data_IF_062026368340
#
_entry.id   IF_062026368340
#
_cell.length_a   1.000
_cell.length_b   1.000
_cell.length_c   1.000
_cell.angle_alpha   90.00
_cell.angle_beta   90.00
_cell.angle_gamma   90.00
#
_symmetry.space_group_name_H-M   'P 1'
#
loop_
_entity.id
_entity.type
_entity.pdbx_description
1 polymer ?
#
# COMPACT_ATOMS: atom_id res chain seq x y z
N UNK A 1 -1.21 -17.15 3.55
CA UNK A 1 -0.62 -16.51 2.59
C UNK A 1 -1.49 -16.15 1.13
N UNK A 2 -2.14 -14.71 0.42
CA UNK A 2 -2.51 -14.78 -0.68
C UNK A 2 -1.74 -14.11 -1.06
N UNK A 3 -0.97 -15.16 -2.33
CA UNK A 3 -0.32 -14.16 -3.06
C UNK A 3 -0.72 -14.03 -4.19
N UNK A 4 -0.87 -12.21 -4.83
CA UNK A 4 -1.60 -11.95 -5.78
C UNK A 4 -0.51 -12.15 -6.85
N UNK A 5 -1.22 -12.53 -8.15
CA UNK A 5 -0.14 -12.11 -9.60
C UNK A 5 0.98 -11.42 -9.56
N UNK A 6 1.71 -11.30 -8.30
CA UNK A 6 2.54 -10.12 -8.27
C UNK A 6 3.94 -10.31 -7.19
N UNK A 7 4.96 -10.85 -8.11
CA UNK A 7 6.39 -10.97 -7.20
C UNK A 7 6.50 -9.65 -6.30
N UNK A 8 5.71 -8.69 -6.75
CA UNK A 8 6.08 -7.01 -6.03
C UNK A 8 4.95 -6.71 -4.59
N UNK A 9 3.75 -7.79 -4.21
CA UNK A 9 3.17 -7.40 -3.20
C UNK A 9 2.52 -8.35 -2.77
N UNK A 10 1.96 -8.62 -2.01
CA UNK A 10 1.30 -9.77 -1.46
C UNK A 10 0.28 -9.95 0.44
N UNK A 11 -0.62 -10.02 0.37
CA UNK A 11 -1.68 -10.48 1.62
C UNK A 11 -1.32 -11.53 2.12
N UNK A 12 -1.02 -11.91 3.45
CA UNK A 12 -1.62 -13.34 4.12
C UNK A 12 -2.93 -13.07 4.65
N UNK A 13 -2.89 -14.89 4.44
CA UNK A 13 -4.57 -14.92 5.08
C UNK A 13 -4.74 -15.02 6.12
N UNK A 14 -6.09 -14.14 6.76
CA UNK A 14 -6.48 -14.52 8.20
C UNK A 14 -7.74 -14.87 8.04
N UNK A 15 -7.91 -15.31 9.45
CA UNK A 15 -9.22 -15.63 9.71
C UNK A 15 -10.26 -14.50 9.66
N UNK A 16 -9.61 -13.59 10.32
CA UNK A 16 -10.69 -12.48 10.57
C UNK A 16 -10.82 -11.51 9.32
N UNK A 17 -11.65 -11.96 8.62
CA UNK A 17 -11.92 -11.03 6.99
C UNK A 17 -11.81 -9.66 6.85
N UNK A 18 -11.73 -9.08 8.01
CA UNK A 18 -11.70 -7.64 7.92
C UNK A 18 -9.77 -6.99 7.90
N UNK A 19 -9.28 -7.68 8.48
CA UNK A 19 -7.96 -7.37 8.48
C UNK A 19 -7.06 -7.81 7.81
N UNK A 20 -6.00 -7.81 7.00
CA UNK A 20 -4.86 -8.45 6.11
C UNK A 20 -3.15 -7.51 6.64
N UNK A 21 -2.84 -8.28 6.87
CA UNK A 21 -0.84 -7.83 6.54
C UNK A 21 -0.46 -8.02 4.96
N UNK A 22 -0.13 -6.81 4.33
CA UNK A 22 0.06 -6.56 2.83
C UNK A 22 1.96 -6.43 3.10
N UNK A 23 2.33 -6.09 1.82
CA UNK A 23 3.79 -6.44 2.16
C UNK A 23 4.15 -5.85 0.50
N UNK A 24 4.68 -4.78 0.20
CA UNK A 24 5.13 -4.42 -0.88
C UNK A 24 6.55 -4.19 -1.38
N UNK A 25 6.94 -4.71 -2.39
CA UNK A 25 8.84 -4.91 -2.28
C UNK A 25 9.05 -3.57 -3.21
N UNK A 26 9.58 -2.57 -3.22
CA UNK A 26 9.91 -1.17 -3.67
C UNK A 26 10.62 -1.88 -5.01
N UNK A 27 9.61 -0.81 -5.60
CA UNK A 27 10.31 -0.58 -7.20
C UNK A 27 11.64 -0.80 -7.70
N UNK A 28 12.00 -1.34 -8.60
CA UNK A 28 13.42 -1.39 -8.85
C UNK A 28 13.66 0.00 -9.54
N UNK A 29 15.31 0.56 -9.44
CA UNK A 29 15.26 1.80 -9.56
C UNK A 29 14.54 2.85 -9.64
N UNK A 30 14.39 3.11 -8.02
CA UNK A 30 14.08 4.04 -6.93
C UNK A 30 14.17 4.24 -6.02
N UNK A 31 14.26 4.89 -5.00
CA UNK A 31 14.57 4.93 -3.66
C UNK A 31 13.81 4.29 -2.48
N UNK A 32 13.21 3.20 -3.40
CA UNK A 32 12.42 2.16 -2.54
C UNK A 32 13.45 0.92 -2.67
N UNK A 33 13.96 1.13 -3.56
CA UNK A 33 14.53 -0.66 -4.21
C UNK A 33 15.18 -0.93 -3.02
N UNK A 34 15.43 -2.61 -2.67
CA UNK A 34 15.61 -3.75 -1.80
C UNK A 34 15.10 -3.34 -0.47
N UNK A 35 13.88 -2.55 -0.56
CA UNK A 35 13.43 -2.39 1.06
C UNK A 35 11.79 -3.21 0.93
N UNK A 36 11.91 -3.58 2.06
CA UNK A 36 10.26 -4.51 2.10
C UNK A 36 9.66 -3.86 2.70
N UNK A 37 8.39 -3.33 3.13
CA UNK A 37 6.94 -2.30 3.33
C UNK A 37 6.15 -3.38 4.09
N UNK A 38 5.80 -2.92 5.17
CA UNK A 38 4.54 -3.99 5.52
C UNK A 38 3.49 -2.50 5.72
N UNK A 39 2.32 -3.06 5.21
CA UNK A 39 1.17 -2.45 5.36
C UNK A 39 0.43 -2.99 6.48
N UNK A 40 -0.55 -2.59 6.89
CA UNK A 40 -2.01 -2.71 7.53
C UNK A 40 -3.02 -2.61 7.05
N UNK A 41 -3.77 -3.25 6.93
CA UNK A 41 -5.06 -3.00 5.55
C UNK A 41 -6.66 -3.81 6.88
N UNK A 42 -7.69 -2.83 6.53
CA UNK A 42 -9.10 -3.04 7.08
C UNK A 42 -10.17 -2.62 6.22
N UNK A 43 -10.79 -3.56 6.42
CA UNK A 43 -11.72 -3.68 5.66
C UNK A 43 -13.21 -3.01 6.73
N UNK A 44 -13.44 -2.00 6.36
CA UNK A 44 -14.56 -1.26 6.82
C UNK A 44 -15.92 -1.92 6.95
N UNK A 45 -17.12 -1.43 7.34
CA UNK A 45 -18.23 -2.31 7.46
C UNK A 45 -19.05 -1.94 6.36
N UNK A 46 -18.44 -1.09 5.11
CA UNK A 46 -19.34 -1.21 4.20
C UNK A 46 -18.06 -1.79 2.66
N UNK A 47 -17.10 -2.38 3.11
CA UNK A 47 -16.41 -3.56 2.23
C UNK A 47 -17.30 -4.40 1.97
N UNK A 48 -17.44 -4.90 0.48
CA UNK A 48 -16.17 -3.84 -0.12
C UNK A 48 -16.96 -3.34 -1.60
N UNK A 49 -18.17 -2.72 -0.70
CA UNK A 49 -18.74 -1.49 -1.62
C UNK A 49 -17.86 -0.04 -1.38
N UNK A 50 -17.14 -0.40 -0.94
CA UNK A 50 -16.09 1.04 -0.22
C UNK A 50 -14.61 0.73 -0.26
N UNK A 51 -13.61 0.95 -0.61
CA UNK A 51 -12.54 0.78 -0.61
C UNK A 51 -11.97 0.14 1.16
N UNK A 52 -11.10 -0.53 0.90
CA UNK A 52 -10.66 -0.66 2.61
C UNK A 52 -9.86 0.63 3.12
N UNK A 53 -9.22 0.67 4.41
CA UNK A 53 -8.18 1.67 4.89
C UNK A 53 -7.00 0.98 4.80
N UNK A 54 -6.02 1.51 4.54
CA UNK A 54 -4.52 1.30 4.50
C UNK A 54 -3.66 2.04 5.17
N UNK A 55 -2.98 1.45 5.88
CA UNK A 55 -2.12 2.39 6.93
C UNK A 55 -0.63 1.30 6.51
N UNK A 56 0.75 2.20 6.04
CA UNK A 56 2.29 1.91 5.99
C UNK A 56 2.39 1.64 7.50
N UNK A 57 2.52 0.23 7.83
CA UNK A 57 3.29 0.44 9.12
C UNK A 57 5.25 0.66 9.12
N UNK A 58 6.24 -0.26 8.15
CA UNK A 58 6.99 0.29 8.09
C UNK A 58 6.90 1.72 7.46
N UNK A 59 8.08 2.87 8.20
CA UNK A 59 8.21 4.35 7.95
C UNK A 59 8.39 4.59 6.30
N UNK A 60 7.83 5.48 5.92
CA UNK A 60 8.16 5.49 4.07
C UNK A 60 8.12 7.12 3.86
N UNK A 61 8.73 7.51 2.65
CA UNK A 61 8.35 9.12 3.04
C UNK A 61 7.96 9.12 1.65
N UNK A 62 6.55 9.15 1.06
CA UNK A 62 5.78 9.71 -0.07
C UNK A 62 4.41 10.40 -0.24
N UNK A 63 4.83 11.71 -0.07
CA UNK A 63 4.31 12.45 0.31
C UNK A 63 3.01 12.66 -0.63
N UNK A 64 3.11 12.03 -1.71
CA UNK A 64 1.96 12.14 -2.37
C UNK A 64 0.72 11.48 -2.23
N UNK A 65 0.76 11.03 -1.17
CA UNK A 65 -0.12 9.98 -1.08
C UNK A 65 -0.36 8.94 0.71
N UNK A 66 0.85 9.64 1.13
CA UNK A 66 0.72 8.53 2.43
C UNK A 66 0.80 10.44 3.80
N UNK A 67 0.64 10.14 4.12
CA UNK A 67 0.24 10.86 5.36
C UNK A 67 1.49 10.71 6.36
N UNK A 68 2.81 11.28 6.65
CA UNK A 68 3.61 11.29 7.03
C UNK A 68 3.86 11.18 8.31
N UNK A 69 2.82 11.13 9.06
CA UNK A 69 2.15 11.79 10.34
C UNK A 69 2.24 10.15 11.27
N UNK A 70 1.31 9.12 10.08
CA UNK A 70 1.18 8.70 10.86
C UNK A 70 0.70 7.28 10.00
N UNK A 71 1.11 7.53 8.50
CA UNK A 71 1.34 5.86 7.39
C UNK A 71 -0.05 5.93 6.93
N UNK A 72 -1.40 6.79 6.78
CA UNK A 72 -2.43 6.56 6.46
C UNK A 72 -2.04 6.76 4.84
N UNK A 73 -2.40 5.84 4.05
CA UNK A 73 -2.53 6.34 2.53
C UNK A 73 -4.27 7.20 2.01
N UNK A 74 -3.95 7.66 1.12
CA UNK A 74 -5.08 8.46 0.68
C UNK A 74 -5.07 8.06 -0.36
N UNK A 75 -5.97 7.16 -0.96
CA UNK A 75 -6.14 6.14 -1.82
C UNK A 75 -7.31 7.50 -2.67
N UNK A 76 -7.93 8.52 -2.33
CA UNK A 76 -8.27 8.97 -3.32
C UNK A 76 -7.13 9.52 -4.08
N UNK A 77 -5.73 10.08 -3.84
CA UNK A 77 -4.39 10.69 -4.35
C UNK A 77 -4.09 9.52 -5.34
N UNK A 78 -4.43 8.41 -5.28
CA UNK A 78 -3.66 7.20 -6.12
C UNK A 78 -5.06 6.94 -7.07
N UNK A 79 -5.81 7.59 -6.85
CA UNK A 79 -7.37 7.04 -7.82
C UNK A 79 -7.63 5.81 -7.95
N UNK A 80 -7.82 5.31 -6.11
CA UNK A 80 -8.54 3.98 -6.32
C UNK A 80 -10.30 4.27 -5.84
N UNK A 81 -9.92 5.25 -5.44
CA UNK A 81 -11.92 5.66 -4.95
C UNK A 81 -12.28 6.23 -6.59
N UNK A 82 -11.45 6.55 -6.92
CA UNK A 82 -12.38 6.55 -8.23
C UNK A 82 -12.50 5.69 -9.23
N UNK A 83 -13.74 5.55 -9.52
CA UNK A 83 -14.47 4.02 -10.33
C UNK A 83 -14.30 2.69 -9.36
N UNK A 84 -14.24 2.77 -7.74
CA UNK A 84 -14.18 1.57 -7.50
C UNK A 84 -15.36 1.11 -7.18
N UNK A 85 -15.40 -0.51 -7.56
CA UNK A 85 -16.43 -1.10 -7.76
C UNK A 85 -16.18 -2.20 -6.29
N UNK A 86 -17.14 -3.14 -6.10
CA UNK A 86 -17.05 -4.19 -5.02
C UNK A 86 -16.43 -5.29 -5.57
N UNK A 87 -16.22 -5.21 -7.04
CA UNK A 87 -15.26 -6.36 -7.64
C UNK A 87 -13.67 -6.23 -7.60
N UNK A 88 -13.57 -4.94 -7.20
CA UNK A 88 -12.14 -4.51 -6.75
C UNK A 88 -11.46 -5.49 -5.72
N UNK A 89 -10.61 -5.86 -5.42
CA UNK A 89 -9.65 -6.62 -4.67
C UNK A 89 -8.56 -6.00 -3.92
N UNK A 90 -8.18 -6.24 -2.80
CA UNK A 90 -6.71 -5.25 -2.29
C UNK A 90 -5.48 -5.66 -3.23
N UNK A 91 -5.34 -6.53 -3.92
CA UNK A 91 -4.74 -6.25 -4.97
C UNK A 91 -4.26 -4.98 -5.92
N UNK A 92 -5.72 -4.33 -6.30
CA UNK A 92 -5.87 -3.55 -6.90
C UNK A 92 -5.64 -2.42 -6.26
N UNK A 93 -5.57 -2.21 -4.87
CA UNK A 93 -5.25 -1.03 -3.95
C UNK A 93 -3.63 -1.12 -3.93
N UNK A 94 -2.80 -2.54 -3.51
CA UNK A 94 -1.78 -2.56 -3.45
C UNK A 94 -0.78 -2.60 -4.52
N UNK A 95 -1.40 -2.90 -5.89
CA UNK A 95 -0.88 -2.21 -7.02
C UNK A 95 -1.02 -0.80 -7.10
N UNK A 96 -1.94 0.07 -7.18
CA UNK A 96 -2.25 1.36 -7.04
C UNK A 96 -0.58 2.05 -6.53
N UNK A 97 -0.84 1.79 -5.05
CA UNK A 97 0.43 2.31 -4.14
C UNK A 97 2.18 1.94 -5.05
N UNK A 98 2.35 0.50 -5.22
CA UNK A 98 3.18 -0.17 -6.15
C UNK A 98 3.03 0.95 -6.88
N UNK A 99 2.13 1.30 -8.20
CA UNK A 99 2.56 2.35 -9.23
C UNK A 99 2.94 3.75 -8.46
N UNK A 100 2.37 4.34 -7.46
CA UNK A 100 2.84 5.54 -7.03
C UNK A 100 3.78 5.92 -6.97
N UNK A 101 4.75 4.36 -6.17
CA UNK A 101 5.96 4.95 -5.75
C UNK A 101 6.77 4.59 -7.07
N UNK A 102 6.59 4.21 -7.90
CA UNK A 102 7.43 3.49 -9.22
C UNK A 102 7.25 4.84 -10.23
N UNK A 103 6.49 5.84 -9.86
CA UNK A 103 6.25 7.32 -10.67
C UNK A 103 6.99 8.23 -10.93
N UNK A 104 8.09 9.26 -11.30
CA UNK A 104 9.69 9.81 -12.05
C UNK A 104 9.51 10.77 -10.87
N UNK A 105 8.57 11.39 -10.29
CA UNK A 105 8.26 12.07 -8.98
C UNK A 105 8.82 11.96 -7.72
N UNK A 106 8.49 10.53 -8.00
CA UNK A 106 8.68 10.22 -6.44
C UNK A 106 9.99 9.42 -6.22
N UNK A 107 10.65 8.84 -7.11
CA UNK A 107 11.57 8.25 -7.37
C UNK A 107 13.03 8.33 -6.92
N UNK A 108 13.27 10.03 -6.71
CA UNK A 108 14.04 10.30 -5.75
C UNK A 108 14.12 10.99 -4.49
N UNK A 109 12.83 10.78 -3.72
CA UNK A 109 13.34 11.06 -2.19
C UNK A 109 14.01 10.55 -1.39
N UNK A 110 14.18 10.93 -0.36
CA UNK A 110 14.94 10.75 0.74
C UNK A 110 14.55 9.93 1.51
N UNK A 111 14.48 8.99 1.60
CA UNK A 111 14.02 7.36 2.81
C UNK A 111 14.47 7.67 4.17
N UNK A 112 13.78 7.02 5.45
CA UNK A 112 14.26 6.97 6.35
C UNK A 112 15.04 5.42 6.52
N UNK A 113 15.46 5.22 7.34
CA UNK A 113 16.45 4.26 7.10
C UNK A 113 15.57 3.40 7.68
N UNK A 114 16.14 1.53 7.24
CA UNK A 114 15.10 0.52 6.79
C UNK A 114 15.12 0.28 8.48
N UNK A 115 13.83 -0.59 8.43
CA UNK A 115 13.03 -1.12 9.57
C UNK A 115 12.40 -0.38 10.58
N UNK A 116 12.60 1.38 10.40
CA UNK A 116 11.70 2.48 11.03
C UNK A 116 10.64 2.27 10.29
N UNK A 117 9.46 2.50 11.58
CA UNK A 117 8.37 2.35 11.95
C UNK A 117 7.65 3.70 12.02
N UNK A 118 6.36 3.62 11.37
CA UNK A 118 5.84 5.14 11.85
C UNK A 118 4.97 5.11 13.25
#
# INVERSE_FOLDING_TARGET
MHAFNSTHYYTDDNEDLRYWNGTILGPMQSCFENRIYSLSIEAGERYPMEPPTVKFITKINLPSCVDQRNGYVDLGKIGVTRGWTQQNSISDVLGAIFHAMARSENRKLSQPPEGTEF
#
